data_IF_771816041246
#
_entry.id   IF_771816041246
#
_cell.length_a   1.000
_cell.length_b   1.000
_cell.length_c   1.000
_cell.angle_alpha   90.00
_cell.angle_beta   90.00
_cell.angle_gamma   90.00
#
_symmetry.space_group_name_H-M   'P 1'
#
loop_
_entity.id
_entity.type
_entity.pdbx_description
1 polymer ?
#
# COMPACT_ATOMS: atom_id res chain seq x y z
N UNK A 1 -31.74 0.34 9.91
CA UNK A 1 -30.98 0.89 8.90
C UNK A 1 -30.75 -0.58 8.30
N UNK A 2 -30.48 -0.60 6.85
CA UNK A 2 -30.00 -1.97 6.17
C UNK A 2 -28.73 -2.21 6.09
N UNK A 3 -28.40 -3.51 6.56
CA UNK A 3 -26.90 -4.25 6.41
C UNK A 3 -26.33 -3.33 5.66
N UNK A 4 -26.24 -3.09 4.53
CA UNK A 4 -25.42 -2.37 3.32
C UNK A 4 -25.56 -1.05 3.30
N UNK A 5 -26.83 -0.13 4.58
CA UNK A 5 -26.52 1.15 4.72
C UNK A 5 -26.16 1.08 5.73
N UNK A 6 -25.93 0.51 6.91
CA UNK A 6 -24.76 0.54 8.13
C UNK A 6 -23.40 0.39 7.51
N UNK A 7 -22.76 -0.61 6.58
CA UNK A 7 -21.68 -0.82 6.23
C UNK A 7 -20.81 0.40 5.80
N UNK A 8 -21.64 0.97 4.76
CA UNK A 8 -22.02 2.01 3.65
C UNK A 8 -20.90 3.21 4.60
N UNK A 9 -22.17 3.59 5.55
CA UNK A 9 -22.21 4.60 6.47
C UNK A 9 -20.78 4.84 7.20
N UNK A 10 -20.75 3.17 7.57
CA UNK A 10 -19.40 3.45 8.64
C UNK A 10 -18.09 3.65 7.74
N UNK A 11 -17.82 3.20 6.44
CA UNK A 11 -16.99 3.51 5.14
C UNK A 11 -16.52 4.94 5.64
N UNK A 12 -18.16 5.27 4.76
CA UNK A 12 -18.08 6.87 4.61
C UNK A 12 -17.38 7.89 5.80
N UNK A 13 -18.20 7.53 6.63
CA UNK A 13 -17.69 8.25 8.17
C UNK A 13 -16.08 7.93 8.32
N UNK A 14 -15.68 6.85 8.21
CA UNK A 14 -14.07 6.28 8.49
C UNK A 14 -13.37 7.16 7.53
N UNK A 15 -13.65 6.89 6.18
CA UNK A 15 -12.52 7.99 4.87
C UNK A 15 -13.17 9.48 5.49
N UNK A 16 -14.34 10.42 5.39
CA UNK A 16 -14.77 11.63 5.73
C UNK A 16 -13.63 12.12 7.19
N UNK A 17 -13.62 11.42 8.43
CA UNK A 17 -12.71 11.36 9.13
C UNK A 17 -11.35 11.69 8.64
N UNK A 18 -11.00 10.75 8.41
CA UNK A 18 -9.62 10.44 8.02
C UNK A 18 -8.88 11.85 6.52
N UNK A 19 -9.88 12.39 6.07
CA UNK A 19 -10.09 12.73 5.20
C UNK A 19 -9.57 14.45 6.05
N UNK A 20 -11.09 14.44 7.12
CA UNK A 20 -11.07 16.11 7.55
C UNK A 20 -9.48 15.88 8.57
N UNK A 21 -8.98 14.95 9.47
CA UNK A 21 -7.91 14.74 10.35
C UNK A 21 -6.73 15.28 9.18
N UNK A 22 -6.29 14.94 7.79
CA UNK A 22 -5.36 15.25 6.48
C UNK A 22 -5.51 16.47 6.45
N UNK A 23 -6.70 17.02 6.12
CA UNK A 23 -6.83 18.32 5.43
C UNK A 23 -6.91 19.56 7.07
N UNK A 24 -7.10 19.45 7.72
CA UNK A 24 -6.66 20.05 9.62
C UNK A 24 -5.49 20.06 9.71
N UNK A 25 -4.65 19.25 9.85
CA UNK A 25 -2.94 18.93 9.58
C UNK A 25 -2.61 19.94 8.61
N UNK A 26 -2.99 20.12 7.29
CA UNK A 26 -2.04 21.28 6.42
C UNK A 26 -2.54 22.28 6.27
N UNK A 27 -3.67 22.61 6.61
CA UNK A 27 -4.73 24.16 6.60
C UNK A 27 -3.51 25.19 7.57
N UNK A 28 -2.40 24.92 8.66
CA UNK A 28 -2.30 25.69 9.45
C UNK A 28 -0.74 26.13 8.84
N UNK A 29 -0.24 26.06 7.79
CA UNK A 29 0.97 26.20 7.12
C UNK A 29 0.88 26.49 5.19
N UNK A 30 2.15 27.35 5.06
CA UNK A 30 2.08 27.75 3.66
C UNK A 30 2.71 26.93 3.15
N UNK A 31 2.10 26.46 1.72
CA UNK A 31 2.15 24.95 0.98
C UNK A 31 2.94 25.25 0.34
N UNK A 32 4.54 25.61 0.39
CA UNK A 32 5.88 25.89 -0.85
C UNK A 32 5.83 24.48 -1.51
N UNK A 33 6.26 24.39 -2.90
CA UNK A 33 6.81 22.91 -3.36
C UNK A 33 7.90 21.92 -2.48
N UNK A 34 8.05 22.48 -1.12
CA UNK A 34 9.56 21.92 -0.56
C UNK A 34 7.79 21.14 0.71
N UNK A 35 7.36 21.76 0.71
CA UNK A 35 6.07 21.04 2.37
C UNK A 35 5.43 20.53 1.39
N UNK A 36 5.00 21.06 0.18
CA UNK A 36 3.86 19.77 -0.78
C UNK A 36 4.66 18.74 -1.34
N UNK A 37 6.27 18.88 -1.24
CA UNK A 37 6.29 17.40 -2.30
C UNK A 37 8.02 16.63 -0.96
N UNK A 38 7.93 17.27 0.06
CA UNK A 38 8.64 16.06 0.73
C UNK A 38 8.12 17.16 2.84
N UNK A 39 7.54 17.80 2.70
CA UNK A 39 6.89 17.66 3.82
C UNK A 39 8.02 19.01 4.35
N UNK A 40 8.38 19.45 4.21
CA UNK A 40 9.83 20.22 5.15
C UNK A 40 10.75 19.35 5.75
N UNK A 41 10.71 18.33 5.10
CA UNK A 41 12.01 17.50 5.65
C UNK A 41 11.67 17.40 7.35
N UNK A 42 10.92 17.74 7.75
CA UNK A 42 11.01 17.58 9.34
C UNK A 42 9.97 16.78 10.10
N UNK A 43 9.90 15.42 9.25
CA UNK A 43 9.20 14.17 10.33
C UNK A 43 10.29 13.53 10.73
N UNK A 44 9.86 13.33 11.83
CA UNK A 44 10.15 12.26 13.02
C UNK A 44 9.89 11.13 12.72
N UNK A 45 10.69 10.41 13.31
CA UNK A 45 11.23 8.67 13.32
C UNK A 45 9.49 8.10 13.16
N UNK A 46 8.85 8.37 14.23
CA UNK A 46 7.12 7.82 14.27
C UNK A 46 6.07 8.13 12.89
N UNK A 47 6.53 9.46 12.44
CA UNK A 47 5.50 9.74 11.09
C UNK A 47 6.75 9.15 9.95
N UNK A 48 8.16 9.49 9.77
CA UNK A 48 8.24 8.33 8.68
C UNK A 48 7.91 7.10 9.02
N UNK A 49 8.45 6.76 9.50
CA UNK A 49 7.73 5.13 10.20
C UNK A 49 6.25 5.00 9.44
N UNK A 50 5.01 5.20 9.65
CA UNK A 50 4.29 5.21 9.51
C UNK A 50 3.82 5.95 8.21
N UNK A 51 4.52 6.77 7.43
CA UNK A 51 4.45 7.26 6.08
C UNK A 51 5.09 6.27 5.02
N UNK A 52 5.92 5.88 5.62
CA UNK A 52 6.98 4.45 5.09
C UNK A 52 6.00 2.99 5.19
N UNK A 53 5.26 3.23 5.94
CA UNK A 53 4.01 1.68 6.41
C UNK A 53 2.93 1.85 5.12
N UNK A 54 2.97 3.55 5.19
CA UNK A 54 1.45 3.78 4.28
C UNK A 54 1.67 3.49 3.43
N UNK A 55 2.89 4.10 2.70
CA UNK A 55 3.39 3.39 0.96
C UNK A 55 3.41 1.64 0.87
N UNK A 56 4.42 1.06 1.73
CA UNK A 56 4.43 -0.63 1.67
C UNK A 56 3.18 -1.07 1.75
N UNK A 57 2.54 -0.92 3.18
CA UNK A 57 1.24 -1.66 2.99
C UNK A 57 -0.17 -1.05 2.31
N UNK A 58 -0.43 -1.55 0.96
CA UNK A 58 -1.64 -0.68 0.15
C UNK A 58 -2.75 -2.05 -0.18
N UNK A 59 -3.40 -1.52 -0.68
CA UNK A 59 -4.90 -2.41 -1.44
C UNK A 59 -4.17 -3.78 -1.19
N UNK A 60 -3.39 -4.04 -2.25
CA UNK A 60 -2.54 -5.14 -2.65
C UNK A 60 -1.87 -6.30 -1.21
N UNK A 61 -1.28 -5.30 0.27
CA UNK A 61 -1.07 -5.95 1.03
C UNK A 61 -2.19 -6.33 1.73
N UNK A 62 -3.15 -5.76 1.70
CA UNK A 62 -5.12 -5.87 1.99
C UNK A 62 -6.09 -6.89 1.70
N UNK A 63 -6.00 -6.77 0.09
CA UNK A 63 -6.88 -7.46 -0.63
C UNK A 63 -5.95 -8.40 -1.18
N UNK A 64 -5.16 -8.07 -1.50
CA UNK A 64 -3.98 -9.15 -2.80
C UNK A 64 -3.80 -10.09 -2.23
N UNK A 65 -3.18 -9.64 -1.00
CA UNK A 65 -2.44 -11.00 0.02
C UNK A 65 -3.46 -12.24 0.30
N UNK A 66 -4.71 -11.56 1.23
CA UNK A 66 -5.58 -12.63 1.13
C UNK A 66 -5.96 -13.36 0.26
N UNK A 67 -6.14 -12.65 -1.10
CA UNK A 67 -6.96 -13.22 -2.06
C UNK A 67 -5.81 -14.04 -3.31
N UNK A 68 -4.63 -13.89 -2.65
CA UNK A 68 -3.32 -15.58 -3.14
C UNK A 68 -3.40 -16.32 -1.99
N UNK A 69 -3.95 -16.02 -0.69
CA UNK A 69 -3.47 -16.65 0.24
C UNK A 69 -4.76 -17.84 0.06
N UNK A 70 -5.62 -17.29 -0.23
CA UNK A 70 -7.20 -18.18 -1.16
C UNK A 70 -6.56 -18.66 -2.04
N UNK A 71 -6.85 -18.18 -3.41
CA UNK A 71 -6.61 -18.91 -4.79
C UNK A 71 -4.88 -19.90 -4.68
N UNK A 72 -4.44 -19.20 -3.92
CA UNK A 72 -2.79 -20.21 -4.67
C UNK A 72 -2.42 -20.59 -3.63
N UNK A 73 -2.92 -20.30 -2.03
CA UNK A 73 -1.77 -20.98 -1.00
C UNK A 73 -0.38 -21.09 -0.61
N UNK A 74 0.20 -21.83 -0.10
CA UNK A 74 2.12 -21.69 -0.41
C UNK A 74 2.74 -20.29 -1.31
N UNK A 75 2.28 -20.60 -2.26
CA UNK A 75 3.09 -19.52 -3.06
C UNK A 75 3.09 -18.09 -2.60
N UNK A 76 1.90 -18.05 -1.60
CA UNK A 76 1.29 -15.91 -1.14
C UNK A 76 2.77 -15.76 -0.01
N UNK A 77 3.58 -17.14 0.69
CA UNK A 77 4.29 -16.31 1.83
C UNK A 77 5.52 -15.86 0.63
N UNK A 78 5.65 -15.69 -0.23
CA UNK A 78 6.49 -14.62 -0.91
C UNK A 78 6.95 -13.57 -1.07
N UNK A 79 5.14 -12.76 -0.41
CA UNK A 79 5.46 -11.22 0.21
C UNK A 79 5.87 -11.23 1.36
N UNK A 80 5.52 -12.36 2.18
CA UNK A 80 6.18 -12.51 3.85
C UNK A 80 8.37 -12.40 3.50
N UNK A 81 8.60 -12.90 2.47
CA UNK A 81 9.85 -13.27 2.49
C UNK A 81 10.61 -12.00 1.67
N UNK A 82 10.48 -11.58 0.38
CA UNK A 82 10.64 -10.08 0.10
C UNK A 82 10.64 -8.91 0.94
N UNK A 83 9.49 -9.11 1.52
CA UNK A 83 9.39 -7.81 2.29
C UNK A 83 10.44 -7.64 3.35
N UNK A 84 10.98 -8.84 3.92
CA UNK A 84 11.60 -8.95 5.09
C UNK A 84 13.10 -8.71 4.58
N UNK A 85 13.25 -9.18 2.93
CA UNK A 85 14.46 -9.54 2.40
C UNK A 85 14.78 -7.89 2.47
N UNK A 86 13.99 -7.21 1.47
CA UNK A 86 13.98 -6.04 1.20
C UNK A 86 14.09 -4.62 2.01
N UNK A 87 13.84 -5.26 2.98
CA UNK A 87 14.61 -3.63 4.48
C UNK A 87 15.51 -3.96 4.78
N UNK A 88 16.57 -5.67 4.79
CA UNK A 88 17.70 -5.67 4.53
C UNK A 88 18.31 -4.81 3.41
N UNK A 89 18.13 -5.04 2.35
CA UNK A 89 18.24 -3.66 1.40
C UNK A 89 18.40 -2.69 1.39
N UNK A 90 17.32 -2.06 2.07
CA UNK A 90 17.29 -0.61 2.47
C UNK A 90 17.85 -0.08 3.70
N UNK A 91 18.27 -1.45 4.40
CA UNK A 91 19.02 -0.75 5.58
C UNK A 91 20.77 -0.75 5.30
N UNK A 92 21.08 -1.22 4.06
CA UNK A 92 22.19 -0.17 3.24
C UNK A 92 22.45 0.54 2.24
N UNK A 93 21.79 0.22 1.75
CA UNK A 93 21.18 1.17 0.42
C UNK A 93 20.73 2.00 0.82
N UNK A 94 19.62 2.54 1.47
CA UNK A 94 19.01 3.85 1.35
C UNK A 94 19.99 5.05 2.13
N UNK A 95 20.68 4.82 3.02
CA UNK A 95 21.39 5.56 4.05
C UNK A 95 22.51 6.48 2.99
N UNK A 96 23.05 5.40 2.00
CA UNK A 96 23.87 6.71 1.32
C UNK A 96 23.54 7.12 0.38
N UNK A 97 22.50 7.00 -0.43
CA UNK A 97 21.32 7.60 -1.41
C UNK A 97 20.95 8.77 -0.04
N UNK A 98 20.75 8.80 0.61
CA UNK A 98 20.13 9.97 1.63
C UNK A 98 21.25 10.63 1.52
N UNK A 99 22.06 10.70 1.37
CA UNK A 99 23.32 11.50 2.19
C UNK A 99 23.53 12.24 0.47
N UNK A 100 23.66 11.83 0.03
CA UNK A 100 23.82 11.78 -1.74
C UNK A 100 22.52 13.13 -1.74
N UNK A 101 21.03 12.39 -1.91
CA UNK A 101 19.89 13.32 -1.74
C UNK A 101 20.19 14.44 -0.91
N UNK A 102 20.29 14.76 0.02
CA UNK A 102 21.01 16.21 0.81
C UNK A 102 22.14 16.82 0.26
N UNK A 103 22.83 16.32 0.38
CA UNK A 103 24.43 16.98 -0.16
C UNK A 103 23.66 18.00 -2.07
N UNK A 104 23.46 16.99 -2.34
CA UNK A 104 23.00 17.72 -3.93
C UNK A 104 21.40 18.27 -4.16
N UNK A 105 20.34 18.32 -2.94
CA UNK A 105 19.15 18.92 -2.99
C UNK A 105 17.87 17.84 -3.34
N UNK A 106 18.72 16.60 -3.96
CA UNK A 106 17.97 15.64 -4.61
C UNK A 106 16.37 15.51 -4.32
N UNK A 107 15.45 15.78 -5.44
CA UNK A 107 13.79 15.30 -5.01
C UNK A 107 13.38 14.07 -5.64
N UNK A 108 14.17 13.52 -6.63
CA UNK A 108 13.71 12.51 -7.49
C UNK A 108 14.63 11.24 -7.77
N UNK A 109 13.70 10.51 -7.73
CA UNK A 109 14.82 8.84 -8.46
C UNK A 109 15.70 8.93 -9.98
N UNK A 110 15.02 10.32 -10.79
CA UNK A 110 15.30 10.22 -12.26
C UNK A 110 16.33 11.79 -11.55
N UNK A 111 16.91 12.35 -10.45
CA UNK A 111 17.74 13.67 -10.37
C UNK A 111 18.70 12.16 -10.14
N UNK A 112 18.87 11.60 -8.85
CA UNK A 112 19.82 10.52 -8.84
C UNK A 112 20.47 10.34 -9.83
N UNK A 113 19.97 9.63 -11.17
CA UNK A 113 20.52 9.23 -11.61
C UNK A 113 21.07 10.17 -12.54
N UNK A 114 20.49 11.18 -13.11
CA UNK A 114 20.89 12.01 -13.70
C UNK A 114 22.76 12.49 -13.16
N UNK A 115 22.50 12.64 -12.03
CA UNK A 115 23.76 13.13 -11.35
C UNK A 115 24.66 12.03 -10.88
N UNK A 116 24.51 10.32 -10.85
CA UNK A 116 25.32 9.20 -10.37
C UNK A 116 26.06 8.87 -12.18
N UNK A 117 25.23 9.17 -13.34
CA UNK A 117 26.08 9.15 -14.66
C UNK A 117 26.81 9.94 -15.74
N UNK A 118 25.46 11.43 -14.80
CA UNK A 118 26.30 12.73 -15.69
C UNK A 118 25.27 12.38 -17.55
N UNK A 119 24.12 11.66 -17.54
CA UNK A 119 23.38 11.34 -18.67
C UNK A 119 21.79 11.99 -18.41
N UNK A 120 21.36 13.00 -19.38
CA UNK A 120 20.22 13.60 -19.25
C UNK A 120 18.89 12.73 -19.51
N UNK A 121 19.23 12.02 -20.82
CA UNK A 121 18.70 10.83 -21.53
C UNK A 121 17.92 9.91 -20.42
N UNK A 122 19.40 9.46 -19.68
CA UNK A 122 19.17 8.36 -18.77
C UNK A 122 17.79 8.70 -17.61
N UNK A 123 18.24 9.95 -17.27
CA UNK A 123 17.42 10.54 -16.28
C UNK A 123 16.13 10.63 -16.78
N UNK A 124 15.51 11.40 -18.06
CA UNK A 124 14.80 11.30 -18.66
C UNK A 124 13.85 9.64 -18.91
N UNK A 125 14.99 8.82 -19.51
CA UNK A 125 13.96 7.65 -19.37
C UNK A 125 13.65 6.87 -17.69
N UNK A 126 14.56 7.03 -16.86
CA UNK A 126 13.60 6.75 -15.56
C UNK A 126 12.72 7.24 -15.27
N UNK A 127 12.21 8.57 -15.51
CA UNK A 127 11.22 9.46 -15.58
C UNK A 127 10.08 8.84 -16.08
N UNK A 128 10.43 8.48 -17.39
CA UNK A 128 8.93 7.88 -18.27
C UNK A 128 8.56 6.97 -17.76
N UNK A 129 9.65 5.81 -17.33
CA UNK A 129 9.41 4.17 -16.76
C UNK A 129 8.59 4.51 -15.61
N UNK A 130 9.04 5.58 -14.70
CA UNK A 130 8.64 5.67 -12.96
C UNK A 130 7.08 5.97 -13.66
N UNK A 131 6.72 6.65 -14.47
CA UNK A 131 5.11 7.34 -14.26
C UNK A 131 4.01 6.12 -15.33
N UNK A 132 4.69 5.52 -15.97
CA UNK A 132 4.55 4.41 -16.71
C UNK A 132 3.84 3.45 -16.11
N UNK A 133 4.78 2.67 -15.48
CA UNK A 133 4.76 2.16 -14.12
C UNK A 133 4.18 2.15 -13.00
N UNK A 134 3.41 3.72 -12.89
CA UNK A 134 2.58 4.14 -12.07
C UNK A 134 0.81 4.03 -12.05
N UNK A 135 0.92 3.82 -13.36
CA UNK A 135 -0.57 3.51 -14.52
C UNK A 135 -0.99 2.06 -13.68
N UNK A 136 -0.45 0.71 -13.82
CA UNK A 136 -0.93 -0.01 -13.23
C UNK A 136 -1.20 -0.25 -11.77
N UNK A 137 -0.13 0.42 -11.33
CA UNK A 137 -0.15 0.93 -9.48
C UNK A 137 -0.85 1.14 -9.01
N UNK A 138 -1.41 2.54 -9.91
CA UNK A 138 -2.51 3.03 -9.44
C UNK A 138 -4.34 2.42 -9.95
N UNK A 139 -3.95 1.44 -11.12
CA UNK A 139 -5.28 0.80 -11.03
C UNK A 139 -5.65 0.06 -10.22
N UNK A 140 -4.74 -0.61 -9.82
CA UNK A 140 -4.93 -1.59 -8.56
C UNK A 140 -5.41 -1.34 -7.39
N UNK A 141 -4.89 0.11 -6.95
CA UNK A 141 -5.46 0.78 -5.74
C UNK A 141 -7.26 0.78 -5.87
N UNK A 142 -7.28 1.75 -6.98
CA UNK A 142 -8.72 2.18 -7.66
C UNK A 142 -9.63 0.65 -7.52
N UNK A 143 -9.17 -0.20 -8.19
CA UNK A 143 -10.03 -1.71 -8.13
C UNK A 143 -10.07 -1.85 -6.53
N UNK A 144 -9.37 -1.72 -5.70
CA UNK A 144 -9.37 -2.37 -4.46
C UNK A 144 -10.87 -1.36 -3.64
N UNK A 145 -10.66 0.04 -4.08
CA UNK A 145 -11.97 0.64 -3.32
C UNK A 145 -13.30 0.23 -3.63
N UNK A 146 -13.33 -0.63 -5.58
CA UNK A 146 -14.44 -0.86 -6.34
C UNK A 146 -14.41 -2.01 -5.35
N UNK A 147 -14.14 -3.14 -5.09
CA UNK A 147 -14.15 -4.36 -4.39
C UNK A 147 -14.93 -4.29 -3.14
N UNK A 148 -14.11 -3.50 -2.08
CA UNK A 148 -14.87 -2.64 -1.13
C UNK A 148 -16.11 -2.16 -0.78
N UNK A 149 -16.55 -1.49 -1.74
CA UNK A 149 -18.00 -0.68 -2.18
C UNK A 149 -18.64 -2.01 -2.51
N UNK A 150 -18.58 -2.60 -3.19
CA UNK A 150 -19.62 -3.35 -3.99
C UNK A 150 -19.60 -4.77 -2.74
N UNK A 151 -18.66 -5.07 -2.27
CA UNK A 151 -18.98 -5.92 -1.70
C UNK A 151 -19.73 -5.53 -0.08
N UNK A 152 -18.98 -4.82 -0.03
CA UNK A 152 -19.68 -3.64 1.80
C UNK A 152 -21.17 -3.09 1.51
N UNK A 153 -21.51 -3.10 0.18
CA UNK A 153 -22.59 -2.63 -0.69
C UNK A 153 -23.95 -3.66 -0.48
N UNK A 154 -23.27 -5.03 -0.16
CA UNK A 154 -23.93 -6.10 -0.46
C UNK A 154 -24.35 -6.54 -1.70
N UNK A 155 -23.58 -6.36 -2.92
CA UNK A 155 -23.23 -6.24 -4.46
C UNK A 155 -24.28 -5.13 -5.05
N UNK A 156 -24.94 -4.38 -3.96
CA UNK A 156 -26.03 -3.37 -4.87
C UNK A 156 -25.30 -1.86 -5.67
N UNK A 157 -24.10 -1.55 -5.59
CA UNK A 157 -23.44 -0.95 -5.84
C UNK A 157 -22.45 -1.37 -6.85
N UNK A 158 -22.47 -1.50 -8.12
CA UNK A 158 -21.53 -1.81 -9.22
C UNK A 158 -20.13 -1.68 -9.31
N UNK A 159 -19.06 -2.31 -8.89
CA UNK A 159 -17.65 -2.20 -9.11
C UNK A 159 -17.10 -0.91 -9.84
N UNK A 160 -17.56 -0.78 -11.19
CA UNK A 160 -17.35 0.26 -12.12
C UNK A 160 -17.66 2.02 -11.31
N UNK A 161 -19.28 1.73 -10.99
CA UNK A 161 -19.56 3.33 -10.15
C UNK A 161 -18.86 3.49 -9.10
N UNK A 162 -18.11 2.49 -8.00
CA UNK A 162 -17.87 2.24 -7.08
C UNK A 162 -16.43 3.35 -7.32
N UNK A 163 -15.44 2.49 -8.37
CA UNK A 163 -14.36 3.08 -9.13
C UNK A 163 -14.58 4.35 -9.57
N UNK A 164 -15.08 4.67 -10.29
CA UNK A 164 -15.65 5.97 -10.74
C UNK A 164 -15.73 7.11 -9.90
N UNK A 165 -16.46 6.70 -8.42
CA UNK A 165 -16.46 7.80 -7.16
C UNK A 165 -14.98 7.92 -6.52
N UNK A 166 -14.25 6.70 -6.33
CA UNK A 166 -13.42 6.76 -5.98
C UNK A 166 -11.99 7.64 -7.08
N UNK A 167 -12.01 7.24 -8.06
CA UNK A 167 -11.70 8.33 -8.64
C UNK A 167 -11.73 10.07 -8.07
N UNK A 168 -13.05 9.69 -8.57
CA UNK A 168 -13.04 11.41 -7.94
C UNK A 168 -12.95 11.79 -6.73
N UNK A 169 -12.93 11.30 -5.87
CA UNK A 169 -12.57 11.39 -4.40
C UNK A 169 -11.28 11.67 -3.98
N UNK A 170 -10.55 10.41 -5.12
CA UNK A 170 -9.02 10.91 -5.10
C UNK A 170 -8.29 11.80 -5.58
N UNK A 171 -8.94 12.35 -6.65
CA UNK A 171 -8.70 13.42 -7.25
C UNK A 171 -9.05 14.46 -5.99
N UNK A 172 -9.94 14.36 -5.90
CA UNK A 172 -10.16 16.46 -5.04
C UNK A 172 -9.39 15.76 -3.75
N UNK A 173 -8.99 14.70 -2.71
CA UNK A 173 -8.21 14.28 -2.19
C UNK A 173 -6.71 15.25 -2.18
N UNK A 174 -6.18 14.24 -3.37
CA UNK A 174 -5.08 14.87 -3.51
C UNK A 174 -4.61 16.62 -4.02
N UNK A 175 -5.46 16.97 -4.95
CA UNK A 175 -5.64 18.60 -5.05
C UNK A 175 -5.84 19.23 -3.74
N UNK A 176 -6.57 18.99 -3.09
CA UNK A 176 -6.76 19.52 -1.28
C UNK A 176 -5.45 19.39 0.06
N UNK A 177 -4.43 18.00 -0.99
CA UNK A 177 -3.89 17.47 0.18
C UNK A 177 -2.20 17.18 -0.18
N UNK A 178 -1.31 17.99 0.59
CA UNK A 178 0.25 17.63 0.24
C UNK A 178 0.73 16.19 1.02
N UNK A 179 1.84 16.21 1.28
CA UNK A 179 2.58 14.87 1.69
C UNK A 179 2.13 14.85 2.83
N UNK A 180 1.72 15.79 3.97
CA UNK A 180 1.84 15.93 4.95
C UNK A 180 0.33 15.52 5.25
N UNK A 181 -0.61 15.73 4.98
CA UNK A 181 -1.72 15.64 4.64
C UNK A 181 -2.44 13.42 4.49
N UNK A 182 -1.80 13.43 3.87
CA UNK A 182 -1.21 11.77 3.56
C UNK A 182 -0.66 11.37 5.23
N UNK A 183 0.46 11.72 5.21
CA UNK A 183 1.02 11.06 6.70
C UNK A 183 -0.15 10.92 7.50
N UNK A 184 -0.63 12.03 8.06
CA UNK A 184 -1.83 11.60 8.84
C UNK A 184 -2.73 11.17 8.48
N UNK A 185 -3.47 10.75 7.71
CA UNK A 185 -4.70 10.03 6.72
C UNK A 185 -3.52 8.37 7.44
N UNK A 186 -2.09 8.11 6.89
CA UNK A 186 -1.54 7.35 7.13
C UNK A 186 -2.01 6.67 8.54
N UNK A 187 -1.34 7.24 9.09
CA UNK A 187 -1.71 6.90 10.87
C UNK A 187 -3.01 6.16 11.05
N UNK A 188 -3.96 6.93 10.70
CA UNK A 188 -5.56 6.71 10.89
C UNK A 188 -6.08 5.51 10.27
N UNK A 189 -5.59 5.11 9.03
CA UNK A 189 -5.28 3.60 8.33
C UNK A 189 -4.36 2.32 8.97
N UNK A 190 -3.08 2.98 9.34
CA UNK A 190 -2.50 2.02 9.81
C UNK A 190 -2.83 1.88 11.28
N UNK A 191 -3.52 2.22 12.16
CA UNK A 191 -3.95 1.89 13.42
C UNK A 191 -5.24 0.57 12.90
N UNK A 192 -6.16 1.20 12.58
CA UNK A 192 -7.34 0.57 11.67
C UNK A 192 -6.79 -0.55 11.24
N UNK A 193 -5.95 -0.67 10.09
CA UNK A 193 -5.44 -2.00 9.57
C UNK A 193 -4.75 -3.18 9.98
N UNK A 194 -3.58 -2.54 11.52
CA UNK A 194 -3.13 -3.58 12.47
C UNK A 194 -4.95 -3.81 13.41
N UNK A 195 -5.97 -3.10 13.52
CA UNK A 195 -7.20 -3.99 14.32
C UNK A 195 -7.88 -4.93 13.16
N UNK A 196 -8.33 -4.34 12.22
CA UNK A 196 -8.32 -5.41 11.17
C UNK A 196 -8.29 -6.26 11.11
N UNK A 197 -6.78 -6.26 11.01
CA UNK A 197 -5.65 -7.54 10.52
C UNK A 197 -5.90 -8.76 11.67
N UNK A 198 -5.54 -7.97 13.13
CA UNK A 198 -5.61 -8.77 14.00
C UNK A 198 -7.13 -9.33 14.75
N UNK A 199 -7.83 -8.89 14.37
CA UNK A 199 -9.35 -9.08 15.01
C UNK A 199 -9.68 -9.86 13.74
N UNK A 200 -9.64 -10.05 12.60
CA UNK A 200 -10.26 -11.03 11.37
C UNK A 200 -9.30 -12.36 11.60
N UNK A 201 -7.82 -11.96 11.75
CA UNK A 201 -6.74 -12.94 11.40
C UNK A 201 -6.82 -14.13 12.84
N UNK A 202 -7.20 -13.19 13.59
CA UNK A 202 -7.42 -14.71 15.24
C UNK A 202 -9.11 -14.73 15.26
N UNK A 203 -9.94 -13.60 14.88
CA UNK A 203 -11.28 -14.03 15.38
C UNK A 203 -11.76 -14.95 14.49
N UNK A 204 -11.49 -14.53 12.53
CA UNK A 204 -12.51 -15.79 12.13
C UNK A 204 -11.86 -17.41 12.45
N UNK A 205 -10.34 -17.50 12.47
CA UNK A 205 -10.01 -19.30 13.33
C UNK A 205 -10.83 -18.97 14.17
N UNK A 206 -10.88 -18.53 15.24
CA UNK A 206 -11.57 -18.90 16.34
C UNK A 206 -12.84 -18.93 16.75
N UNK A 207 -13.98 -18.07 16.05
CA UNK A 207 -15.40 -18.52 15.71
C UNK A 207 -15.73 -19.59 14.98
N UNK A 208 -14.83 -20.13 13.83
CA UNK A 208 -15.00 -20.88 13.00
C UNK A 208 -14.72 -22.56 13.22
N UNK A 209 -13.14 -22.05 13.63
CA UNK A 209 -12.33 -23.65 14.52
C UNK A 209 -11.92 -23.92 15.59
N UNK A 210 -12.06 -22.67 16.23
CA UNK A 210 -11.50 -22.99 17.58
C UNK A 210 -10.47 -22.45 17.59
N UNK A 211 -9.49 -22.31 16.87
CA UNK A 211 -8.55 -21.72 16.54
C UNK A 211 -7.49 -21.93 15.42
N UNK A 212 -6.35 -20.73 16.24
CA UNK A 212 -5.49 -20.72 14.50
C UNK A 212 -4.85 -22.04 13.90
N UNK A 213 -4.10 -23.36 14.96
CA UNK A 213 -4.03 -24.35 14.47
C UNK A 213 -4.81 -25.39 14.51
N UNK A 214 -5.59 -25.31 15.06
CA UNK A 214 -7.39 -26.34 14.21
C UNK A 214 -7.63 -26.25 12.84
N UNK A 215 -7.53 -24.49 12.31
CA UNK A 215 -7.65 -24.31 11.13
C UNK A 215 -6.98 -24.90 10.29
N UNK A 216 -5.38 -25.13 10.37
CA UNK A 216 -3.97 -25.28 9.79
C UNK A 216 -4.96 -27.03 9.39
N UNK A 217 -5.16 -27.73 10.82
CA UNK A 217 -4.92 -29.09 10.80
C UNK A 217 -6.51 -29.83 9.90
N UNK A 218 -7.24 -28.71 9.91
CA UNK A 218 -8.77 -28.74 9.03
C UNK A 218 -8.16 -28.52 7.39
N UNK A 219 -7.59 -27.39 7.48
CA UNK A 219 -6.91 -27.09 6.22
C UNK A 219 -5.98 -28.28 4.76
N UNK A 220 -4.95 -28.60 6.40
CA UNK A 220 -4.24 -29.92 5.90
C UNK A 220 -4.65 -31.20 5.59
N UNK A 221 -6.06 -31.41 6.37
CA UNK A 221 -6.81 -32.47 5.95
C UNK A 221 -7.56 -32.20 4.54
N UNK A 222 -8.41 -31.13 4.20
CA UNK A 222 -8.90 -31.14 2.79
C UNK A 222 -8.10 -30.16 1.82
N UNK A 223 -7.57 -29.70 2.39
CA UNK A 223 -6.29 -28.96 1.00
C UNK A 223 -4.80 -28.92 1.55
N UNK A 224 -4.25 -30.28 1.70
CA UNK A 224 -2.86 -30.50 1.32
C UNK A 224 -2.22 -29.83 0.61
N UNK A 225 -2.49 -29.73 -0.43
CA UNK A 225 -1.52 -28.48 -1.80
C UNK A 225 -1.89 -27.31 -1.31
N UNK A 226 -2.54 -27.33 -0.62
CA UNK A 226 -2.86 -25.56 -0.64
C UNK A 226 -1.23 -24.93 0.39
N UNK A 227 -1.26 -25.76 1.43
CA UNK A 227 0.06 -25.58 2.49
C UNK A 227 1.59 -25.57 1.55
N UNK A 228 1.96 -26.72 0.39
CA UNK A 228 2.65 -26.61 0.13
C UNK A 228 3.04 -26.12 -1.23
N UNK A 229 4.49 -25.89 -1.76
CA UNK A 229 5.02 -25.35 -3.18
C UNK A 229 4.33 -26.14 -4.23
N UNK A 230 3.77 -25.95 -5.39
CA UNK A 230 3.63 -24.61 -6.04
C UNK A 230 1.90 -24.22 -5.20
N UNK A 231 1.06 -24.93 -4.14
CA UNK A 231 -0.05 -24.92 -3.79
C UNK A 231 -1.04 -25.15 -4.68
N UNK A 232 -1.90 -24.10 -5.00
CA UNK A 232 -2.96 -24.62 -5.90
C UNK A 232 -3.04 -23.98 -7.44
N UNK A 233 -1.62 -24.04 -7.68
CA UNK A 233 -1.35 -23.27 -8.89
C UNK A 233 0.12 -24.25 -9.51
N UNK A 234 0.02 -24.21 -10.76
CA UNK A 234 0.85 -25.11 -11.90
C UNK A 234 2.69 -25.19 -11.88
N UNK A 235 2.55 -23.34 -11.87
CA UNK A 235 3.67 -22.83 -12.14
C UNK A 235 4.53 -21.83 -11.29
N UNK A 236 3.67 -21.85 -9.87
CA UNK A 236 4.31 -21.36 -8.70
C UNK A 236 5.30 -22.38 -8.25
N UNK A 237 6.28 -22.41 -7.87
CA UNK A 237 6.90 -23.68 -7.42
C UNK A 237 8.26 -22.83 -6.81
N UNK A 238 9.00 -23.78 -6.66
CA UNK A 238 10.30 -22.92 -5.60
C UNK A 238 11.41 -22.30 -6.26
N UNK A 239 10.80 -22.19 -8.03
CA UNK A 239 12.29 -21.85 -8.30
C UNK A 239 11.62 -20.47 -8.74
N UNK A 240 10.20 -20.50 -8.87
CA UNK A 240 9.41 -19.11 -9.50
C UNK A 240 9.65 -18.00 -7.96
N UNK A 241 9.77 -19.06 -6.63
CA UNK A 241 9.56 -18.42 -5.49
C UNK A 241 10.84 -17.58 -5.14
N UNK A 242 11.46 -18.75 -5.23
CA UNK A 242 13.12 -17.56 -4.67
C UNK A 242 13.67 -16.74 -5.54
N UNK A 243 13.43 -16.93 -7.32
CA UNK A 243 13.63 -15.80 -8.38
C UNK A 243 13.19 -14.80 -7.93
N UNK A 244 11.63 -14.88 -7.93
CA UNK A 244 10.84 -13.64 -7.91
C UNK A 244 11.00 -12.63 -6.19
N UNK A 245 11.28 -13.72 -4.56
CA UNK A 245 11.70 -12.96 -3.60
C UNK A 245 13.09 -12.04 -3.96
N UNK A 246 13.80 -13.00 -4.40
CA UNK A 246 15.60 -11.94 -5.08
C UNK A 246 15.10 -10.66 -5.58
N UNK A 247 14.30 -11.46 -6.97
CA UNK A 247 14.25 -9.90 -7.78
C UNK A 247 13.31 -8.99 -7.40
N UNK A 248 11.94 -9.01 -6.62
CA UNK A 248 11.45 -8.46 -5.79
C UNK A 248 11.64 -7.43 -4.78
N UNK A 249 12.68 -8.22 -3.97
CA UNK A 249 13.78 -7.63 -2.58
C UNK A 249 14.50 -6.44 -3.36
N UNK A 250 15.25 -6.81 -4.27
CA UNK A 250 16.55 -5.63 -5.25
C UNK A 250 15.48 -4.76 -5.60
N UNK A 251 14.47 -5.06 -6.59
CA UNK A 251 13.97 -4.33 -7.37
C UNK A 251 12.70 -2.72 -6.10
N UNK A 252 12.57 -3.72 -5.11
CA UNK A 252 11.46 -2.95 -3.99
C UNK A 252 12.03 -1.26 -4.26
N UNK A 253 13.23 -0.74 -3.31
CA UNK A 253 13.73 0.49 -3.83
C UNK A 253 13.97 1.18 -4.68
N UNK A 254 13.58 0.60 -6.17
CA UNK A 254 13.68 0.96 -7.22
C UNK A 254 12.42 2.01 -7.49
N UNK A 255 11.59 1.45 -7.09
CA UNK A 255 10.30 2.39 -7.40
C UNK A 255 10.49 3.75 -7.10
N UNK A 256 9.78 4.68 -7.96
CA UNK A 256 10.20 6.14 -7.94
C UNK A 256 9.71 6.71 -6.36
N UNK A 257 8.32 6.56 -5.76
CA UNK A 257 7.51 6.87 -4.75
C UNK A 257 8.48 6.67 -3.02
N UNK A 258 9.11 5.12 -3.49
CA UNK A 258 9.76 4.80 -2.04
C UNK A 258 10.91 5.20 -2.14
N UNK A 259 11.68 5.34 -3.59
CA UNK A 259 13.25 6.03 -3.28
C UNK A 259 13.15 7.47 -2.90
N UNK A 260 11.95 8.09 -3.55
CA UNK A 260 11.51 9.29 -3.04
C UNK A 260 11.64 9.94 -1.56
N UNK A 261 10.27 8.36 -1.00
CA UNK A 261 10.09 8.67 0.23
C UNK A 261 11.64 8.60 1.35
N UNK A 262 12.87 8.37 0.89
CA UNK A 262 13.90 8.37 1.46
C UNK A 262 14.02 9.59 2.03
N UNK A 263 14.38 10.42 0.77
CA UNK A 263 14.78 11.53 0.79
C UNK A 263 13.99 12.79 1.99
N UNK A 264 13.02 12.09 2.30
CA UNK A 264 12.33 12.67 3.35
C UNK A 264 12.65 12.76 4.41
N UNK A 265 13.58 11.24 5.44
CA UNK A 265 13.76 11.33 6.30
C UNK A 265 14.77 12.63 6.41
N UNK A 266 14.49 12.78 8.09
CA UNK A 266 15.50 13.69 8.95
C UNK A 266 16.87 12.89 9.12
N UNK A 267 17.25 11.64 8.81
CA UNK A 267 18.79 11.36 9.04
C UNK A 267 18.66 9.55 8.42
N UNK A 268 19.89 9.38 8.01
CA UNK A 268 20.49 7.57 7.38
C UNK A 268 20.06 7.06 8.52
N UNK A 269 20.37 7.46 10.03
CA UNK A 269 19.77 6.75 10.70
C UNK A 269 18.57 6.13 11.10
N UNK A 270 17.81 7.43 10.84
CA UNK A 270 16.25 7.28 10.54
C UNK A 270 15.59 6.30 9.94
N UNK A 271 16.56 6.21 8.93
CA UNK A 271 16.36 4.58 7.86
C UNK A 271 16.63 3.64 8.04
N UNK A 272 17.81 3.22 8.93
CA UNK A 272 18.31 2.01 9.93
C UNK A 272 17.27 1.73 10.42
N UNK A 273 17.02 2.63 11.55
CA UNK A 273 15.75 2.06 11.98
C UNK A 273 14.45 2.00 11.48
N UNK A 274 14.26 2.40 10.60
CA UNK A 274 12.84 2.15 10.19
C UNK A 274 13.03 0.91 9.59
N UNK A 275 14.50 0.76 8.83
CA UNK A 275 14.50 -0.63 8.45
C UNK A 275 14.30 -2.03 9.26
N UNK A 276 14.65 -1.66 10.64
CA UNK A 276 14.47 -2.11 11.48
C UNK A 276 13.44 -2.83 12.22
N UNK A 277 12.30 -1.96 12.17
CA UNK A 277 11.55 -1.89 12.85
C UNK A 277 9.96 -2.46 11.92
N UNK A 278 10.54 -2.33 10.49
CA UNK A 278 9.44 -2.42 9.74
C UNK A 278 8.95 -4.07 9.52
N UNK A 279 10.05 -5.04 9.76
CA UNK A 279 9.20 -6.20 9.90
C UNK A 279 8.53 -6.47 10.74
N UNK A 280 8.13 -6.04 11.92
CA UNK A 280 6.99 -6.06 12.87
C UNK A 280 6.01 -5.85 12.36
N UNK A 281 5.50 -4.52 11.58
CA UNK A 281 4.79 -4.42 10.36
C UNK A 281 4.12 -6.12 9.65
N UNK A 282 4.77 -6.27 9.30
CA UNK A 282 4.93 -7.77 8.33
C UNK A 282 4.44 -8.88 9.28
N UNK A 283 4.35 -8.81 10.53
CA UNK A 283 3.27 -9.75 11.27
C UNK A 283 1.83 -9.88 10.96
N UNK A 284 1.37 -8.49 10.83
CA UNK A 284 0.49 -8.08 9.80
C UNK A 284 -0.34 -9.01 9.01
N UNK A 285 0.41 -9.06 8.10
CA UNK A 285 0.30 -9.87 6.56
C UNK A 285 0.01 -11.33 7.10
N UNK A 286 0.94 -11.90 8.00
CA UNK A 286 0.46 -13.19 8.65
C UNK A 286 -1.00 -13.51 9.25
N UNK A 287 -1.53 -12.32 10.03
CA UNK A 287 -2.91 -12.30 10.22
C UNK A 287 -3.95 -12.23 9.20
N UNK A 288 -3.40 -11.72 8.21
CA UNK A 288 -4.06 -11.58 6.55
C UNK A 288 -4.28 -12.72 5.66
N UNK A 289 -3.34 -13.62 5.90
CA UNK A 289 -2.76 -15.06 5.37
C UNK A 289 -3.75 -16.00 6.10
N UNK A 290 -3.31 -15.75 7.47
CA UNK A 290 -4.79 -17.02 7.94
C UNK A 290 -6.02 -16.52 7.57
N UNK A 291 -6.70 -15.30 7.51
CA UNK A 291 -8.02 -14.99 7.36
C UNK A 291 -8.11 -15.67 5.67
N UNK A 292 -7.46 -14.98 5.03
CA UNK A 292 -7.41 -15.85 3.52
C UNK A 292 -7.22 -17.31 3.18
N UNK A 293 -6.37 -18.20 4.09
CA UNK A 293 -6.42 -19.84 4.19
C UNK A 293 -7.63 -20.19 4.99
N UNK A 294 -8.37 -19.75 6.20
CA UNK A 294 -9.53 -19.86 6.33
C UNK A 294 -10.90 -19.64 5.41
N UNK A 295 -10.65 -18.55 4.74
CA UNK A 295 -11.31 -18.40 3.66
C UNK A 295 -11.95 -19.57 2.58
N UNK A 296 -10.63 -20.55 2.24
CA UNK A 296 -10.71 -21.04 1.33
C UNK A 296 -11.99 -22.69 2.16
N UNK A 297 -11.84 -22.61 3.19
CA UNK A 297 -12.41 -23.72 3.78
C UNK A 297 -14.16 -23.21 3.96
N UNK A 298 -14.49 -21.97 4.36
CA UNK A 298 -15.34 -21.06 4.35
C UNK A 298 -16.23 -20.86 3.35
N UNK A 299 -15.59 -20.42 2.38
CA UNK A 299 -16.26 -19.98 1.00
C UNK A 299 -15.46 -20.40 -0.20
N UNK A 300 -15.60 -21.92 -0.48
CA UNK A 300 -15.26 -22.43 -1.89
C UNK A 300 -15.56 -21.45 -3.02
N UNK A 301 -15.01 -21.87 -3.87
CA UNK A 301 -15.45 -21.37 -5.45
C UNK A 301 -15.17 -19.98 -5.90
N UNK A 302 -14.99 -19.47 -5.01
CA UNK A 302 -14.68 -17.78 -6.06
C UNK A 302 -13.91 -17.37 -6.46
N UNK A 303 -14.70 -16.91 -7.87
CA UNK A 303 -13.90 -16.47 -9.24
C UNK A 303 -13.24 -15.29 -9.13
N UNK A 304 -13.32 -14.68 -7.87
CA UNK A 304 -12.25 -13.69 -7.84
C UNK A 304 -11.43 -13.60 -6.11
N UNK A 305 -10.04 -14.35 -6.28
CA UNK A 305 -9.47 -14.48 -4.85
C UNK A 305 -9.67 -12.82 -4.17
N UNK A 306 -9.50 -11.96 -4.59
CA UNK A 306 -9.60 -10.21 -4.14
C UNK A 306 -10.96 -10.09 -3.10
N UNK A 307 -11.85 -10.99 -3.30
CA UNK A 307 -13.04 -10.79 -2.73
C UNK A 307 -13.01 -11.34 -1.62
N UNK A 308 -12.16 -12.55 -1.02
CA UNK A 308 -12.17 -13.68 -0.24
C UNK A 308 -12.14 -12.96 1.38
N UNK A 309 -10.79 -11.90 1.09
CA UNK A 309 -10.84 -11.47 2.92
C UNK A 309 -12.61 -10.41 2.90
N UNK A 310 -13.02 -9.64 2.69
CA UNK A 310 -14.27 -9.04 2.44
C UNK A 310 -15.39 -9.97 2.69
N UNK A 311 -15.18 -11.42 2.06
CA UNK A 311 -16.48 -12.27 1.97
C UNK A 311 -16.53 -12.79 2.89
N UNK A 312 -15.88 -13.50 3.57
CA UNK A 312 -15.63 -13.73 4.62
C UNK A 312 -15.70 -13.25 6.28
N UNK A 313 -15.69 -11.74 6.14
CA UNK A 313 -15.81 -10.76 7.31
C UNK A 313 -17.38 -10.61 6.97
N UNK A 314 -17.83 -10.44 5.97
CA UNK A 314 -19.18 -10.08 5.88
C UNK A 314 -20.12 -11.30 6.07
N UNK A 315 -19.80 -12.44 5.95
CA UNK A 315 -19.95 -13.77 6.82
C UNK A 315 -19.80 -13.96 8.44
N UNK A 316 -18.82 -13.69 8.78
CA UNK A 316 -18.28 -13.57 10.07
C UNK A 316 -18.65 -12.68 10.86
N UNK A 317 -18.85 -11.57 10.48
CA UNK A 317 -19.12 -10.59 11.57
C UNK A 317 -20.04 -9.68 11.14
N UNK A 318 -20.50 -8.57 12.32
CA UNK A 318 -21.66 -8.25 12.01
C UNK A 318 -21.42 -6.50 10.72
N UNK A 319 -22.21 -6.07 10.07
CA UNK A 319 -22.79 -5.05 8.82
C UNK A 319 -21.31 -3.89 9.07
N UNK A 320 -21.86 -3.21 10.44
CA UNK A 320 -20.81 -2.04 11.02
C UNK A 320 -18.83 -2.63 10.88
N UNK A 321 -19.10 -3.83 11.54
CA UNK A 321 -17.42 -4.20 11.50
C UNK A 321 -16.75 -4.75 9.88
N UNK A 322 -17.49 -4.81 9.24
CA UNK A 322 -17.73 -5.13 7.37
C UNK A 322 -17.49 -3.87 7.67
N UNK A 323 -17.57 -2.52 7.49
CA UNK A 323 -18.19 -1.04 7.51
C UNK A 323 -16.50 -0.58 7.92
N UNK A 324 -15.98 -0.99 8.97
CA UNK A 324 -14.78 -0.43 9.74
C UNK A 324 -13.97 -1.09 8.68
N UNK A 325 -13.57 -2.83 8.13
CA UNK A 325 -12.58 -3.25 7.50
C UNK A 325 -12.47 -2.88 6.15
N UNK A 326 -13.69 -2.37 5.69
CA UNK A 326 -13.85 -1.94 4.43
C UNK A 326 -13.46 -0.29 4.44
N UNK A 327 -13.66 0.46 5.54
CA UNK A 327 -12.74 1.85 5.51
C UNK A 327 -11.30 2.02 5.42
N UNK A 328 -11.09 0.93 6.58
CA UNK A 328 -9.70 0.49 6.59
C UNK A 328 -8.52 0.46 5.29
N UNK A 329 -10.00 -0.52 4.17
CA UNK A 329 -9.29 -0.58 3.20
C UNK A 329 -9.31 0.34 2.03
N UNK A 330 -10.10 1.48 2.31
CA UNK A 330 -10.78 2.37 1.37
C UNK A 330 -9.44 3.39 1.83
N UNK A 331 -9.26 4.24 3.03
CA UNK A 331 -7.84 4.51 3.45
C UNK A 331 -6.39 3.79 2.58
N UNK A 332 -6.55 2.39 2.86
CA UNK A 332 -5.23 1.80 2.42
C UNK A 332 -5.48 2.15 1.06
N UNK A 333 -6.31 2.48 0.12
CA UNK A 333 -5.88 2.71 -1.53
C UNK A 333 -5.78 4.08 -1.37
N UNK A 334 -6.41 4.85 -0.61
CA UNK A 334 -6.13 6.39 -1.04
C UNK A 334 -4.84 7.15 -1.09
N UNK A 335 -4.45 6.66 0.60
CA UNK A 335 -3.10 6.85 0.86
C UNK A 335 -1.92 6.60 -0.08
N UNK A 336 -2.00 5.51 -0.43
CA UNK A 336 -0.73 5.13 -1.81
C UNK A 336 -1.03 5.81 -3.04
N UNK A 337 -2.35 5.42 -3.25
CA UNK A 337 -2.42 6.56 -4.74
C UNK A 337 -2.40 7.76 -4.98
N UNK A 338 -2.50 8.52 -3.57
CA UNK A 338 -2.23 9.81 -3.37
C UNK A 338 -1.03 10.52 -3.87
N UNK A 339 0.16 9.35 -2.84
CA UNK A 339 1.68 9.76 -3.31
C UNK A 339 2.23 9.29 -4.37
N UNK A 340 1.31 7.99 -5.19
CA UNK A 340 1.84 7.73 -6.47
C UNK A 340 1.73 8.89 -7.84
N UNK A 341 0.33 9.51 -7.31
CA UNK A 341 -0.11 10.63 -8.20
C UNK A 341 1.23 11.64 -7.68
N UNK A 342 1.06 12.39 -6.69
CA UNK A 342 2.22 13.14 -6.55
C UNK A 342 3.75 13.12 -6.98
N UNK A 343 4.18 12.04 -6.62
CA UNK A 343 4.73 10.99 -6.87
C UNK A 343 5.25 11.54 -8.63
N UNK A 344 4.25 11.09 -9.37
CA UNK A 344 3.89 11.26 -10.82
C UNK A 344 4.49 12.18 -11.44
N UNK A 345 3.26 13.47 -10.90
CA UNK A 345 3.31 14.99 -11.19
C UNK A 345 4.36 15.87 -10.76
N UNK A 346 5.41 15.35 -9.78
CA UNK A 346 6.52 15.53 -9.34
C UNK A 346 7.26 15.18 -10.48
N UNK A 347 7.63 14.23 -11.03
CA UNK A 347 8.68 13.52 -11.66
C UNK A 347 8.23 14.01 -13.45
N UNK A 348 7.13 14.36 -13.70
CA UNK A 348 6.45 15.15 -14.95
C UNK A 348 6.69 16.17 -14.69
N UNK A 349 6.45 17.13 -13.97
CA UNK A 349 6.73 18.44 -13.77
C UNK A 349 7.92 19.10 -13.91
N UNK A 350 9.11 18.19 -12.90
CA UNK A 350 10.33 18.65 -12.69
C UNK A 350 11.04 17.97 -13.77
N UNK A 351 11.36 16.89 -13.91
CA UNK A 351 12.24 15.86 -14.68
C UNK A 351 11.75 15.47 -15.97
N UNK A 352 10.79 16.57 -16.33
CA UNK A 352 10.31 15.89 -18.02
C UNK A 352 9.96 17.31 -18.12
N UNK A 353 9.08 18.14 -18.15
CA UNK A 353 8.14 19.47 -18.73
C UNK A 353 9.36 20.23 -18.26
N UNK A 354 9.84 20.49 -17.14
CA UNK A 354 11.17 21.58 -16.98
C UNK A 354 12.16 21.60 -17.71
N UNK A 355 12.56 20.77 -17.76
CA UNK A 355 13.92 20.59 -18.53
C UNK A 355 13.49 20.54 -20.25
N UNK A 356 12.61 20.04 -20.89
CA UNK A 356 12.09 20.23 -22.53
C UNK A 356 11.25 21.30 -22.96
N UNK A 357 10.61 21.63 -22.32
CA UNK A 357 9.40 22.93 -22.56
C UNK A 357 9.64 24.35 -21.51
N UNK A 358 10.35 24.18 -20.72
CA UNK A 358 10.52 25.59 -19.94
C UNK A 358 11.51 25.82 -19.12
N UNK A 359 12.33 25.89 -19.27
CA UNK A 359 13.76 25.93 -18.34
C UNK A 359 13.91 26.60 -17.79
N UNK A 360 12.88 27.84 -17.83
CA UNK A 360 13.15 29.22 -16.73
C UNK A 360 11.99 28.63 -15.77
N UNK A 361 11.81 27.49 -15.60
CA UNK A 361 10.50 27.48 -14.52
C UNK A 361 10.98 27.59 -13.28
N UNK A 362 10.74 28.21 -12.40
CA UNK A 362 11.49 28.51 -10.89
C UNK A 362 10.26 27.13 -10.65
N UNK A 363 11.01 27.10 -8.90
CA UNK A 363 10.20 25.96 -8.30
C UNK A 363 8.80 25.70 -7.51
N UNK A 364 8.31 27.17 -7.23
CA UNK A 364 7.13 27.54 -7.28
C UNK A 364 5.77 27.32 -8.54
N UNK A 365 6.49 27.36 -9.42
CA UNK A 365 5.85 26.99 -10.94
C UNK A 365 5.76 25.43 -11.43
N UNK A 366 6.93 24.86 -10.57
CA UNK A 366 6.83 23.07 -10.56
C UNK A 366 5.08 22.77 -9.89
#
# INVERSE_FOLDING_TARGET
MSAAAVSLTTIVAIVAVGTAIGFLAGVRRRMDLEQWTVGGRGFGVVLVFLLTAGEVYTTFAFLGASGWAYSRGGPTLYVLAYLTLAYVVSFFILPPVWELGRKYALQTLSDFFGLRYRNRHLAGFVCIVGIVCFVPYLQLQITGVGIIVSVASFDAIPRTTAMAVAVAALVAFVFASGVRAVAWVSVVKDALMLLAALSIGIGIPLIHFGGIGAMFAALAHERPAHLTMPGATHNLGHAWYVSTVLLTSLGFYMWPHIFGAAFTAKSADALRRNAVVMPLYTLTLAFIFFAGCATVLLVPGLANGDLALLTVVRRSFPPWFLGVVGGAGALTAMVPAAILILTAATLFAKNLYRPLFAPAMTDDQV
#
